data_IF_551064154494
#
_entry.id   IF_551064154494
#
_cell.length_a   1.000
_cell.length_b   1.000
_cell.length_c   1.000
_cell.angle_alpha   90.00
_cell.angle_beta   90.00
_cell.angle_gamma   90.00
#
_symmetry.space_group_name_H-M   'P 1'
#
loop_
_entity.id
_entity.type
_entity.pdbx_description
1 polymer ?
#
# COMPACT_ATOMS: atom_id res chain seq x y z
N UNK A 1 -7.57 -17.63 -33.73
CA UNK A 1 -7.57 -18.55 -31.93
C UNK A 1 -6.20 -17.81 -31.83
N UNK A 2 -5.89 -17.27 -31.14
CA UNK A 2 -5.25 -15.92 -30.19
C UNK A 2 -5.91 -16.05 -28.71
N UNK A 3 -4.85 -16.89 -27.92
CA UNK A 3 -4.96 -17.38 -26.58
C UNK A 3 -4.71 -15.75 -25.64
N UNK A 4 -5.11 -14.92 -25.64
CA UNK A 4 -4.97 -13.85 -24.81
C UNK A 4 -4.59 -14.56 -23.12
N UNK A 5 -3.42 -14.24 -22.96
CA UNK A 5 -2.49 -14.39 -21.79
C UNK A 5 -3.05 -13.33 -20.85
N UNK A 6 -3.80 -13.61 -19.85
CA UNK A 6 -4.27 -12.52 -18.70
C UNK A 6 -3.24 -11.48 -18.41
N UNK A 7 -3.08 -10.55 -18.92
CA UNK A 7 -1.40 -9.79 -17.71
C UNK A 7 -1.86 -9.78 -16.35
N UNK A 8 -1.27 -10.73 -15.89
CA UNK A 8 -1.49 -11.14 -14.30
C UNK A 8 -0.90 -9.77 -13.53
N UNK A 9 -0.18 -9.08 -14.62
CA UNK A 9 0.87 -8.23 -13.59
C UNK A 9 0.83 -6.79 -13.67
N UNK A 10 -0.48 -5.98 -14.10
CA UNK A 10 -0.51 -4.93 -13.99
C UNK A 10 -1.20 -4.07 -13.05
N UNK A 11 -0.50 -3.32 -11.86
CA UNK A 11 -0.93 -2.99 -10.80
C UNK A 11 -1.97 -2.00 -11.02
N UNK A 12 -3.24 -1.79 -11.79
CA UNK A 12 -4.01 -1.10 -12.09
C UNK A 12 -5.40 -0.32 -11.14
N UNK A 13 -4.08 0.54 -9.80
CA UNK A 13 -5.58 1.30 -9.24
C UNK A 13 -4.34 1.96 -8.63
N UNK A 14 -4.29 3.73 -9.05
CA UNK A 14 -4.49 5.03 -8.95
C UNK A 14 -3.48 5.14 -7.27
N UNK A 15 -2.64 6.15 -8.07
CA UNK A 15 -2.27 7.33 -7.13
C UNK A 15 -1.17 6.74 -5.87
N UNK A 16 -0.60 5.70 -5.52
CA UNK A 16 0.29 5.26 -4.45
C UNK A 16 1.71 5.32 -4.16
N UNK A 17 2.65 6.05 -3.59
CA UNK A 17 4.14 6.71 -3.41
C UNK A 17 4.86 4.50 -3.38
N UNK A 18 3.92 4.20 -3.38
CA UNK A 18 3.93 2.42 -2.65
C UNK A 18 3.22 1.30 -3.17
N UNK A 19 3.81 0.12 -4.13
CA UNK A 19 3.29 -0.90 -4.56
C UNK A 19 2.62 -1.59 -3.71
N UNK A 20 1.50 -2.30 -3.94
CA UNK A 20 0.79 -2.98 -3.16
C UNK A 20 1.40 -4.42 -3.02
N UNK A 21 2.86 -5.31 -4.21
CA UNK A 21 3.77 -6.10 -3.50
C UNK A 21 4.92 -5.38 -2.58
N UNK A 22 4.78 -4.00 -2.90
CA UNK A 22 6.15 -3.73 -1.71
C UNK A 22 5.67 -3.69 -0.54
N UNK A 23 4.13 -3.47 -0.20
CA UNK A 23 3.63 -3.10 1.29
C UNK A 23 3.36 -4.98 1.84
N UNK A 24 3.30 -5.64 0.99
CA UNK A 24 3.10 -7.18 0.74
C UNK A 24 4.44 -7.59 1.53
N UNK A 25 5.35 -7.20 0.89
CA UNK A 25 6.71 -7.86 1.40
C UNK A 25 7.27 -7.09 2.61
N UNK A 26 6.38 -5.83 3.10
CA UNK A 26 7.16 -5.10 4.18
C UNK A 26 6.53 -5.91 5.25
N UNK A 27 5.15 -6.10 5.36
CA UNK A 27 4.60 -7.13 6.12
C UNK A 27 4.88 -8.23 6.61
N UNK A 28 5.50 -9.22 5.05
CA UNK A 28 5.92 -10.21 5.46
C UNK A 28 6.85 -10.47 6.39
N UNK A 29 7.95 -9.66 6.12
CA UNK A 29 9.07 -9.18 6.76
C UNK A 29 8.97 -8.87 8.39
N UNK A 30 8.02 -8.54 8.57
CA UNK A 30 7.19 -7.93 10.04
C UNK A 30 7.65 -9.29 10.79
N UNK A 31 6.10 -9.87 9.85
CA UNK A 31 5.54 -11.03 10.73
C UNK A 31 6.84 -12.44 11.22
N UNK A 32 7.59 -12.62 9.90
CA UNK A 32 8.31 -13.81 9.84
C UNK A 32 9.88 -13.40 11.00
N UNK A 33 10.05 -12.13 11.39
CA UNK A 33 11.23 -11.16 12.31
C UNK A 33 10.54 -10.67 13.67
N UNK A 34 9.40 -10.58 13.97
CA UNK A 34 8.66 -10.50 14.66
C UNK A 34 8.91 -8.85 15.18
N UNK A 35 8.95 -8.21 14.11
CA UNK A 35 10.12 -6.58 13.76
C UNK A 35 8.96 -5.70 14.61
N UNK A 36 8.73 -5.01 15.61
CA UNK A 36 7.93 -3.44 15.41
C UNK A 36 8.14 -3.15 14.55
N UNK A 37 6.57 -2.04 14.47
CA UNK A 37 6.35 -1.21 12.66
C UNK A 37 7.73 -0.21 12.86
N UNK A 38 8.32 0.48 13.75
CA UNK A 38 9.26 1.03 13.82
C UNK A 38 10.11 0.94 13.30
N UNK A 39 10.64 -0.28 13.60
CA UNK A 39 12.12 -1.14 12.88
C UNK A 39 11.93 -1.70 11.39
N UNK A 40 10.52 -2.32 11.28
CA UNK A 40 10.33 -2.10 9.66
C UNK A 40 10.11 -0.71 9.06
N UNK A 41 9.73 -0.06 9.42
CA UNK A 41 9.69 1.40 9.08
C UNK A 41 10.90 1.94 8.89
N UNK A 42 12.57 1.82 9.65
CA UNK A 42 13.79 2.25 9.40
C UNK A 42 14.27 1.11 8.90
N UNK A 43 13.87 -0.29 8.60
CA UNK A 43 14.77 -1.08 7.46
C UNK A 43 14.42 -0.63 6.43
N UNK A 44 13.06 -0.33 6.02
CA UNK A 44 12.70 -0.27 4.37
C UNK A 44 12.47 1.73 4.44
N UNK A 45 12.67 2.38 4.82
CA UNK A 45 13.03 3.80 4.87
C UNK A 45 11.69 4.51 4.40
N UNK A 46 10.41 3.74 4.90
CA UNK A 46 8.76 4.52 5.05
C UNK A 46 8.69 4.95 6.61
N UNK A 47 7.78 5.62 6.11
CA UNK A 47 6.79 6.37 7.34
C UNK A 47 6.33 5.32 8.39
N UNK A 48 6.37 5.72 9.49
CA UNK A 48 5.67 4.57 10.40
C UNK A 48 4.59 4.41 9.96
N UNK A 49 3.77 5.88 10.25
CA UNK A 49 2.45 6.44 9.47
C UNK A 49 1.91 5.22 8.69
N UNK A 50 2.82 4.94 7.34
CA UNK A 50 2.80 4.30 6.41
C UNK A 50 2.69 2.57 6.47
N UNK A 51 3.52 2.20 7.12
CA UNK A 51 3.46 0.58 7.50
C UNK A 51 2.12 0.74 8.94
N UNK A 52 1.65 1.60 9.72
CA UNK A 52 0.77 1.52 10.26
C UNK A 52 -0.55 1.40 9.95
N UNK A 53 -0.75 2.11 8.44
CA UNK A 53 -2.08 2.19 7.88
C UNK A 53 -2.01 0.83 7.05
N UNK A 54 -0.67 -0.04 6.23
CA UNK A 54 -0.66 -1.20 5.37
C UNK A 54 -1.27 -2.24 6.53
N UNK A 55 -0.99 -2.42 7.75
CA UNK A 55 -1.22 -2.88 9.09
C UNK A 55 -2.67 -3.19 8.88
N UNK A 56 -3.57 -2.12 8.98
CA UNK A 56 -4.77 -1.67 9.36
C UNK A 56 -5.59 -2.19 8.05
N UNK A 57 -5.10 -1.54 6.82
CA UNK A 57 -5.38 -1.93 5.56
C UNK A 57 -4.46 -1.67 4.34
N UNK A 58 -4.44 -2.88 3.79
CA UNK A 58 -3.20 -3.15 2.73
C UNK A 58 -3.70 -2.40 1.42
N UNK A 59 -5.30 -1.93 1.18
CA UNK A 59 -5.58 -1.59 0.16
C UNK A 59 -5.87 -0.30 0.07
N UNK A 60 -5.75 0.96 -0.09
CA UNK A 60 -6.48 2.45 0.02
C UNK A 60 -7.62 1.84 0.08
N UNK A 61 -8.56 2.47 1.13
CA UNK A 61 -9.77 3.09 0.41
C UNK A 61 -9.56 4.22 -0.33
N UNK A 62 -10.51 4.32 -1.62
CA UNK A 62 -10.79 5.22 -2.62
C UNK A 62 -10.84 6.63 -1.90
N UNK A 63 -10.16 7.77 -2.09
CA UNK A 63 -10.22 8.96 -1.41
C UNK A 63 -11.66 8.78 -1.92
N UNK A 64 -12.77 9.61 -1.05
CA UNK A 64 -13.85 9.92 -1.60
C UNK A 64 -13.49 11.91 -1.72
N UNK A 65 -14.54 11.98 -2.85
CA UNK A 65 -14.38 13.70 -3.33
C UNK A 65 -14.25 14.30 -2.05
N UNK A 66 -13.55 15.12 -1.24
CA UNK A 66 -13.36 16.09 -0.29
C UNK A 66 -14.26 17.06 -0.94
N UNK A 67 -15.15 17.25 -0.67
CA UNK A 67 -15.94 18.27 -0.45
C UNK A 67 -15.57 19.35 0.71
N UNK A 68 -14.65 20.27 0.07
CA UNK A 68 -14.38 20.98 0.40
C UNK A 68 -15.31 22.36 0.60
N UNK A 69 -15.55 23.06 1.56
CA UNK A 69 -17.18 24.00 1.58
C UNK A 69 -16.26 25.00 0.77
N UNK A 70 -17.20 25.10 -0.87
CA UNK A 70 -16.88 26.41 -1.44
C UNK A 70 -17.88 27.12 -0.88
N UNK A 71 -17.24 28.01 0.05
CA UNK A 71 -17.76 29.38 0.25
C UNK A 71 -18.54 30.58 -0.77
N UNK A 72 -19.37 30.61 -1.28
CA UNK A 72 -20.12 31.54 -2.15
C UNK A 72 -20.33 32.79 -2.05
#
# INVERSE_FOLDING_TARGET
MHSIAQPDNFDYNLEMAYSLDFRRKVLSVREKKGLTIAEVAARFDVGVASVTRWVKNIHRKPQGFRQRKIDL
#
